data_IF_525005465035
#
_entry.id   IF_525005465035
#
_cell.length_a   1.000
_cell.length_b   1.000
_cell.length_c   1.000
_cell.angle_alpha   90.00
_cell.angle_beta   90.00
_cell.angle_gamma   90.00
#
_symmetry.space_group_name_H-M   'P 1'
#
loop_
_entity.id
_entity.type
_entity.pdbx_description
1 polymer ?
#
# COMPACT_ATOMS: atom_id res chain seq x y z
N UNK A 1 -5.88 12.06 -26.55
CA UNK A 1 -6.66 11.27 -26.08
C UNK A 1 -7.08 9.87 -26.18
N UNK A 2 -8.00 9.06 -25.78
CA UNK A 2 -7.95 7.43 -26.14
C UNK A 2 -8.37 7.40 -27.59
N UNK A 3 -8.02 6.38 -28.54
CA UNK A 3 -7.98 6.54 -30.36
C UNK A 3 -9.26 5.88 -30.21
N UNK A 4 -9.84 5.07 -29.16
CA UNK A 4 -11.46 4.30 -29.28
C UNK A 4 -11.98 4.30 -27.94
N UNK A 5 -13.59 4.04 -27.84
CA UNK A 5 -13.82 3.75 -26.60
C UNK A 5 -13.69 2.17 -26.63
N UNK A 6 -12.53 1.81 -25.37
CA UNK A 6 -12.22 0.29 -24.82
C UNK A 6 -13.44 -0.27 -24.13
N UNK A 7 -13.77 -1.04 -24.29
CA UNK A 7 -15.05 -2.02 -23.70
C UNK A 7 -14.44 -1.87 -22.48
N UNK A 8 -15.48 -1.86 -21.18
CA UNK A 8 -14.85 -1.88 -19.61
C UNK A 8 -15.67 -3.56 -19.40
N UNK A 9 -14.30 -4.08 -18.74
CA UNK A 9 -14.39 -5.68 -18.52
C UNK A 9 -16.00 -6.03 -17.65
N UNK A 10 -16.67 -6.92 -18.08
CA UNK A 10 -17.53 -7.92 -17.21
C UNK A 10 -16.99 -8.70 -16.04
N UNK A 11 -17.12 -8.46 -14.96
CA UNK A 11 -16.92 -9.21 -14.11
C UNK A 11 -18.21 -9.98 -13.37
N UNK A 12 -17.85 -11.04 -13.22
CA UNK A 12 -18.95 -11.87 -12.09
C UNK A 12 -18.51 -11.92 -10.52
N UNK A 13 -17.62 -11.53 -10.41
CA UNK A 13 -17.45 -11.60 -8.91
C UNK A 13 -17.20 -10.09 -8.35
N UNK A 14 -18.03 -9.51 -7.82
CA UNK A 14 -17.34 -7.98 -7.05
C UNK A 14 -16.00 -7.97 -6.05
N UNK A 15 -15.52 -7.03 -6.55
CA UNK A 15 -13.83 -7.15 -5.35
C UNK A 15 -13.95 -6.51 -4.12
N UNK A 16 -13.69 -6.98 -3.22
CA UNK A 16 -13.95 -5.84 -1.88
C UNK A 16 -12.47 -6.34 -1.28
N UNK A 17 -11.39 -5.29 -1.03
CA UNK A 17 -10.36 -5.61 -0.26
C UNK A 17 -10.88 -5.65 1.38
N UNK A 18 -11.69 -5.50 1.64
CA UNK A 18 -12.36 -5.96 3.19
C UNK A 18 -11.60 -4.69 3.67
N UNK A 19 -11.70 -5.33 5.88
CA UNK A 19 -10.75 -4.35 5.98
C UNK A 19 -9.17 -4.12 6.02
N UNK A 20 -8.92 -3.15 6.04
CA UNK A 20 -7.41 -3.13 5.82
C UNK A 20 -6.88 -2.93 7.83
N UNK A 21 -6.36 -4.49 7.94
CA UNK A 21 -5.86 -4.21 9.21
C UNK A 21 -4.08 -4.44 9.84
N UNK A 22 -3.79 -4.33 8.89
CA UNK A 22 -1.82 -4.36 9.18
C UNK A 22 -1.01 -4.08 7.85
N UNK A 23 -0.20 -3.42 8.07
CA UNK A 23 1.07 -2.85 7.16
C UNK A 23 2.27 -3.65 6.80
N UNK A 24 2.68 -3.49 5.83
CA UNK A 24 4.16 -4.75 5.81
C UNK A 24 4.69 -3.21 4.74
N UNK A 25 5.60 -2.11 5.81
CA UNK A 25 6.93 -1.48 5.06
C UNK A 25 7.94 -2.12 4.59
N UNK A 26 7.91 -1.27 2.99
CA UNK A 26 9.77 -1.92 2.90
C UNK A 26 9.85 -0.10 1.96
N UNK A 27 11.58 -0.11 2.37
CA UNK A 27 12.15 0.84 1.43
C UNK A 27 11.82 0.63 -0.11
N UNK A 28 11.67 1.93 -0.82
CA UNK A 28 10.88 1.84 -2.17
C UNK A 28 11.41 1.38 -3.48
N UNK A 29 11.52 0.16 -4.13
CA UNK A 29 12.19 -0.45 -4.80
C UNK A 29 13.01 -1.54 -4.36
N UNK A 30 13.04 -1.93 -2.96
CA UNK A 30 13.63 -2.99 -2.38
C UNK A 30 13.45 -3.77 -2.89
N UNK A 31 12.04 -4.85 -2.25
CA UNK A 31 11.23 -6.13 -2.67
C UNK A 31 10.81 -6.06 -3.75
N UNK A 32 10.78 -6.80 -4.62
CA UNK A 32 10.22 -7.23 -5.75
C UNK A 32 9.97 -8.89 -5.80
N UNK A 33 8.48 -9.50 -5.99
CA UNK A 33 8.94 -11.00 -6.05
C UNK A 33 8.32 -11.17 -7.56
N UNK A 34 9.16 -12.23 -7.72
CA UNK A 34 8.58 -13.06 -9.41
C UNK A 34 7.82 -13.50 -9.03
N UNK A 35 6.29 -13.70 -9.05
CA UNK A 35 5.26 -14.86 -9.12
C UNK A 35 4.71 -15.41 -10.13
N UNK A 36 5.71 -15.66 -10.99
CA UNK A 36 6.15 -16.58 -12.54
C UNK A 36 6.79 -17.18 -12.46
N UNK A 37 8.10 -17.08 -12.07
CA UNK A 37 9.33 -17.69 -12.36
C UNK A 37 10.22 -17.29 -10.49
N UNK A 38 9.84 -17.92 -9.27
CA UNK A 38 11.07 -17.66 -8.01
C UNK A 38 12.09 -18.18 -8.25
N UNK A 39 12.52 -18.77 -9.26
CA UNK A 39 14.02 -19.05 -9.41
C UNK A 39 14.83 -18.70 -10.28
N UNK A 40 14.26 -17.64 -11.30
CA UNK A 40 14.56 -16.80 -12.02
C UNK A 40 16.02 -15.81 -11.75
N UNK A 41 17.41 -16.40 -12.52
CA UNK A 41 18.12 -15.23 -11.88
C UNK A 41 18.16 -13.69 -12.87
N UNK A 42 18.39 -13.06 -12.19
CA UNK A 42 18.60 -11.46 -12.77
C UNK A 42 17.50 -10.54 -13.29
N UNK A 43 16.21 -10.76 -12.52
CA UNK A 43 15.36 -9.97 -12.18
C UNK A 43 15.68 -8.94 -10.94
N UNK A 44 15.00 -8.14 -10.44
CA UNK A 44 15.04 -6.91 -9.37
C UNK A 44 14.35 -8.01 -8.06
N UNK A 45 14.27 -9.03 -7.81
CA UNK A 45 14.03 -10.13 -7.26
C UNK A 45 15.10 -9.70 -6.26
N UNK A 46 14.88 -9.55 -5.02
CA UNK A 46 15.76 -9.96 -3.90
C UNK A 46 16.54 -11.63 -4.02
N UNK A 47 17.83 -11.79 -3.72
CA UNK A 47 18.47 -13.04 -4.35
C UNK A 47 18.14 -14.20 -3.15
N UNK A 48 18.52 -13.48 -1.97
CA UNK A 48 18.16 -14.11 -0.86
C UNK A 48 16.70 -14.37 -0.35
N UNK A 49 15.55 -14.14 -1.51
CA UNK A 49 14.65 -14.38 -0.88
C UNK A 49 14.10 -15.66 -2.10
N UNK A 50 14.62 -16.28 -2.96
CA UNK A 50 14.74 -17.16 -3.95
C UNK A 50 15.07 -18.51 -3.33
N UNK A 51 14.03 -19.63 -3.58
CA UNK A 51 12.83 -19.38 -4.56
C UNK A 51 11.92 -19.19 -3.83
N UNK A 52 11.42 -18.54 -3.24
CA UNK A 52 9.87 -18.19 -2.51
C UNK A 52 9.03 -17.48 -2.92
N UNK A 53 7.67 -17.89 -2.88
CA UNK A 53 6.71 -16.49 -3.18
C UNK A 53 6.41 -15.79 -2.05
N UNK A 54 5.40 -14.76 -2.48
CA UNK A 54 4.79 -13.95 -1.53
C UNK A 54 4.04 -14.43 -0.50
N UNK A 55 3.41 -15.80 -1.23
CA UNK A 55 2.39 -16.49 -0.17
C UNK A 55 2.99 -17.90 0.34
N UNK A 56 4.16 -17.64 0.51
CA UNK A 56 5.16 -18.63 1.34
C UNK A 56 5.70 -17.72 2.52
N UNK A 57 5.91 -18.00 3.89
CA UNK A 57 6.32 -17.37 4.90
C UNK A 57 7.40 -17.36 5.02
N UNK A 58 8.41 -18.30 4.61
CA UNK A 58 9.69 -18.68 4.80
C UNK A 58 11.10 -17.32 3.70
N UNK A 59 9.87 -16.84 2.79
CA UNK A 59 10.83 -15.19 2.09
C UNK A 59 10.57 -14.13 3.12
N UNK A 60 9.33 -14.39 3.52
CA UNK A 60 9.33 -13.48 4.90
C UNK A 60 9.80 -13.23 5.78
N UNK A 61 10.03 -14.26 6.34
CA UNK A 61 11.42 -14.69 7.47
C UNK A 61 12.54 -14.49 7.39
N UNK A 62 12.86 -14.31 5.65
CA UNK A 62 13.95 -13.55 5.59
C UNK A 62 14.15 -12.15 5.40
N UNK A 63 13.26 -11.66 4.45
CA UNK A 63 13.35 -10.41 4.82
C UNK A 63 12.93 -9.51 5.71
N UNK A 64 12.39 -10.36 7.33
CA UNK A 64 12.37 -9.43 8.46
C UNK A 64 13.81 -9.42 9.02
N UNK A 65 14.75 -10.56 8.60
CA UNK A 65 15.71 -10.49 9.22
C UNK A 65 17.01 -9.68 8.28
N UNK A 66 16.90 -8.92 7.43
CA UNK A 66 17.67 -8.15 6.38
C UNK A 66 17.78 -7.08 7.67
N UNK A 67 19.26 -6.45 6.77
CA UNK A 67 19.94 -5.18 7.75
C UNK A 67 19.96 -4.13 6.26
N UNK A 68 19.22 -4.78 5.11
CA UNK A 68 19.78 -3.56 3.83
C UNK A 68 18.02 -3.01 3.46
N UNK A 69 18.33 -2.47 2.16
CA UNK A 69 16.70 -1.87 1.45
C UNK A 69 15.92 -2.99 1.23
N UNK A 70 16.08 -4.28 1.17
CA UNK A 70 14.77 -5.19 1.17
C UNK A 70 14.23 -5.62 2.71
N UNK A 71 15.04 -5.58 4.04
CA UNK A 71 14.32 -5.44 5.09
C UNK A 71 12.88 -4.87 4.71
N UNK A 72 11.83 -5.74 5.23
CA UNK A 72 10.32 -5.89 5.66
C UNK A 72 10.22 -5.29 6.69
N UNK A 73 9.18 -4.51 7.49
CA UNK A 73 8.49 -4.43 8.44
C UNK A 73 7.65 -4.44 8.46
N UNK A 74 6.87 -5.35 9.37
CA UNK A 74 5.82 -5.26 9.57
C UNK A 74 5.13 -4.50 11.11
N UNK A 75 3.94 -3.89 10.61
CA UNK A 75 3.31 -3.01 11.82
C UNK A 75 2.23 -3.58 12.94
N UNK A 76 2.04 -3.60 13.90
CA UNK A 76 1.30 -3.72 14.59
C UNK A 76 -0.04 -3.67 14.17
N UNK A 77 -1.38 -4.54 14.67
CA UNK A 77 -2.47 -4.06 14.13
C UNK A 77 -3.28 -2.69 14.49
N UNK A 78 -4.01 -2.43 13.10
CA UNK A 78 -4.33 -1.60 13.54
C UNK A 78 -6.03 -1.58 14.29
N UNK A 79 -6.10 -0.44 14.81
CA UNK A 79 -7.03 -0.47 16.20
C UNK A 79 -8.13 0.20 15.48
N UNK A 80 -8.32 0.82 14.60
CA UNK A 80 -9.65 1.58 13.82
C UNK A 80 -9.69 1.57 12.53
N UNK A 81 -10.94 1.84 12.05
CA UNK A 81 -11.12 1.86 10.63
C UNK A 81 -10.29 2.35 9.24
N UNK A 82 -9.29 1.50 8.90
CA UNK A 82 -8.80 2.53 7.84
C UNK A 82 -9.44 3.02 6.81
N UNK A 83 -9.28 4.45 6.50
CA UNK A 83 -9.84 5.34 5.92
C UNK A 83 -8.78 5.44 4.20
N UNK A 84 -9.54 5.11 3.53
CA UNK A 84 -8.39 5.73 2.20
C UNK A 84 -9.11 6.74 1.10
N UNK A 85 -9.70 7.74 1.27
CA UNK A 85 -10.14 9.04 0.55
C UNK A 85 -9.56 9.05 -1.03
N UNK A 86 -10.18 9.06 -1.71
CA UNK A 86 -9.85 9.33 -3.14
C UNK A 86 -9.54 10.33 -3.41
N UNK A 87 -8.57 10.68 -3.92
CA UNK A 87 -8.46 12.40 -4.16
C UNK A 87 -9.26 13.04 -5.34
N UNK A 88 -9.54 14.36 -5.10
CA UNK A 88 -10.54 15.14 -5.39
C UNK A 88 -9.80 15.34 -7.33
N UNK A 89 -11.06 15.67 -8.31
CA UNK A 89 -11.03 16.01 -9.45
C UNK A 89 -9.96 17.08 -9.79
N UNK A 90 -9.07 17.54 -10.20
CA UNK A 90 -8.95 18.48 -10.58
C UNK A 90 -9.14 19.61 -11.77
N UNK A 91 -10.04 20.60 -12.21
CA UNK A 91 -10.78 20.92 -13.56
C UNK A 91 -9.98 21.89 -13.56
N UNK A 92 -10.40 22.53 -15.20
CA UNK A 92 -9.30 23.46 -15.67
C UNK A 92 -10.73 24.58 -16.58
N UNK A 93 -10.75 25.56 -16.16
CA UNK A 93 -12.10 26.78 -16.80
C UNK A 93 -13.74 26.64 -16.26
N UNK A 94 -14.54 27.31 -16.56
CA UNK A 94 -16.05 27.14 -16.58
C UNK A 94 -16.31 28.47 -16.68
N UNK A 95 -17.28 28.82 -17.18
CA UNK A 95 -17.83 30.53 -17.44
C UNK A 95 -17.13 31.80 -17.22
N UNK A 96 -15.52 31.27 -17.06
CA UNK A 96 -14.62 32.30 -16.97
C UNK A 96 -13.92 32.81 -18.89
N UNK A 97 -14.12 31.62 -19.75
CA UNK A 97 -13.92 31.69 -21.36
C UNK A 97 -12.44 31.74 -21.17
N UNK A 98 -11.91 30.89 -20.48
CA UNK A 98 -10.46 30.41 -20.41
C UNK A 98 -10.57 28.88 -21.07
N UNK A 99 -11.90 28.15 -21.46
CA UNK A 99 -12.20 27.02 -22.18
C UNK A 99 -13.34 27.32 -23.28
N UNK A 100 -12.91 26.39 -24.43
CA UNK A 100 -14.11 26.24 -25.57
C UNK A 100 -15.25 26.44 -25.37
N UNK A 101 -16.16 27.31 -25.38
CA UNK A 101 -17.53 26.97 -24.89
C UNK A 101 -17.66 27.17 -23.29
N UNK A 102 -17.02 27.73 -22.75
CA UNK A 102 -16.81 28.22 -21.16
C UNK A 102 -17.24 26.02 -20.36
N UNK A 103 -16.78 25.22 -21.13
CA UNK A 103 -16.79 23.96 -20.88
C UNK A 103 -15.88 23.63 -19.33
N UNK A 104 -16.13 22.90 -18.34
CA UNK A 104 -14.82 22.36 -17.52
C UNK A 104 -14.15 21.32 -17.86
N UNK A 105 -13.18 21.71 -18.34
CA UNK A 105 -11.97 20.03 -18.36
C UNK A 105 -11.59 19.51 -17.36
N UNK A 106 -11.67 18.15 -17.55
CA UNK A 106 -11.00 17.35 -16.71
C UNK A 106 -9.34 17.18 -16.41
N UNK A 107 -8.42 17.42 -15.81
CA UNK A 107 -7.05 18.10 -15.68
C UNK A 107 -6.79 16.53 -15.44
N UNK A 108 -6.40 16.06 -14.08
CA UNK A 108 -6.18 14.69 -13.42
C UNK A 108 -6.94 14.71 -12.31
N UNK A 109 -6.50 13.71 -11.43
CA UNK A 109 -6.51 13.31 -9.75
C UNK A 109 -5.85 13.55 -9.25
N UNK A 110 -6.06 14.03 -8.03
CA UNK A 110 -5.57 14.48 -6.96
C UNK A 110 -4.68 12.69 -6.14
N UNK A 111 -3.52 12.46 -5.72
CA UNK A 111 -3.19 11.60 -4.61
C UNK A 111 -4.59 11.04 -3.44
N UNK A 112 -4.61 9.94 -3.65
CA UNK A 112 -5.32 9.05 -2.75
C UNK A 112 -4.42 9.37 -1.23
N UNK A 113 -5.90 10.07 0.05
CA UNK A 113 -5.37 10.34 1.55
C UNK A 113 -5.79 9.36 2.23
N UNK A 114 -4.84 8.47 2.71
CA UNK A 114 -4.67 7.57 3.88
C UNK A 114 -4.86 7.54 4.94
N UNK A 115 -5.68 7.21 6.25
CA UNK A 115 -5.81 7.24 7.64
C UNK A 115 -5.85 6.26 8.30
N UNK A 116 -5.04 6.24 9.38
CA UNK A 116 -4.74 4.83 10.15
C UNK A 116 -4.64 4.97 10.71
N UNK A 117 -5.37 4.08 12.66
CA UNK A 117 -5.21 4.75 13.48
C UNK A 117 -5.28 3.22 13.96
N UNK A 118 -3.77 3.50 15.07
CA UNK A 118 -3.24 2.11 15.81
C UNK A 118 -3.58 2.96 17.48
N UNK A 119 -3.98 1.91 18.01
CA UNK A 119 -3.98 1.89 19.67
C UNK A 119 -3.00 1.22 20.61
N UNK A 120 -2.90 1.89 21.43
CA UNK A 120 -2.09 1.16 22.96
C UNK A 120 -0.57 1.09 22.18
N UNK A 121 0.36 1.90 20.76
CA UNK A 121 1.60 1.64 20.81
C UNK A 121 2.66 1.87 22.36
N UNK A 122 3.47 0.81 22.00
CA UNK A 122 4.90 0.97 23.14
C UNK A 122 5.21 2.54 22.26
N UNK A 123 5.67 2.85 23.52
CA UNK A 123 6.94 4.05 23.11
C UNK A 123 7.88 4.08 22.48
N UNK A 124 8.75 2.50 22.50
CA UNK A 124 9.48 2.03 21.15
C UNK A 124 9.03 1.55 20.08
N UNK A 125 8.04 1.71 19.32
CA UNK A 125 6.92 1.05 18.67
C UNK A 125 6.83 2.82 18.00
N UNK A 126 6.22 3.42 18.59
CA UNK A 126 5.97 5.07 18.63
C UNK A 126 7.16 5.51 17.32
N UNK A 127 8.28 5.06 18.48
CA UNK A 127 9.44 6.00 17.81
C UNK A 127 10.13 5.47 16.66
N UNK A 128 10.28 4.20 16.71
CA UNK A 128 10.52 3.17 15.43
C UNK A 128 9.24 3.65 14.27
N UNK A 129 8.17 4.30 14.48
CA UNK A 129 7.34 4.27 13.54
C UNK A 129 7.08 5.58 12.78
N UNK A 130 7.89 6.46 13.58
CA UNK A 130 8.35 7.87 13.47
C UNK A 130 9.31 7.95 12.29
N UNK A 131 10.54 7.37 12.79
CA UNK A 131 11.11 6.83 11.83
C UNK A 131 11.26 6.82 10.36
N UNK A 132 10.38 6.40 10.39
CA UNK A 132 9.88 5.85 8.79
C UNK A 132 9.44 6.55 7.69
N UNK A 133 9.07 8.47 8.47
CA UNK A 133 8.62 9.23 7.73
C UNK A 133 9.50 9.85 6.79
N UNK A 134 10.91 10.26 7.42
CA UNK A 134 11.99 10.15 6.62
C UNK A 134 12.43 8.89 5.19
N UNK A 135 12.15 8.32 5.12
CA UNK A 135 12.39 7.37 4.04
C UNK A 135 11.58 7.00 2.84
N UNK A 136 11.74 6.63 2.30
CA UNK A 136 11.18 6.39 0.56
C UNK A 136 10.40 5.29 0.84
N UNK A 137 8.87 5.04 0.93
CA UNK A 137 8.35 3.36 1.52
C UNK A 137 7.72 3.34 -0.11
N UNK A 138 7.45 1.79 0.24
CA UNK A 138 6.41 0.95 -0.35
C UNK A 138 5.80 0.18 0.52
N UNK A 139 4.00 0.03 0.70
CA UNK A 139 3.66 -0.66 1.49
C UNK A 139 2.75 -2.03 1.13
N UNK A 140 2.78 -2.82 1.56
CA UNK A 140 1.77 -3.82 1.14
C UNK A 140 0.33 -4.01 2.53
N UNK A 141 -0.53 -3.64 2.11
CA UNK A 141 -1.87 -3.68 2.79
C UNK A 141 -2.20 -5.32 3.20
N UNK A 142 -2.40 -5.89 3.93
CA UNK A 142 -2.98 -7.22 5.03
C UNK A 142 -4.69 -6.88 5.00
N UNK A 143 -5.31 -7.49 4.69
CA UNK A 143 -6.54 -7.26 4.96
C UNK A 143 -7.11 -8.45 6.15
N UNK A 144 -8.67 -8.47 6.27
CA UNK A 144 -8.89 -9.18 7.63
C UNK A 144 -8.95 -10.68 6.92
N UNK A 145 -8.63 -11.08 5.79
CA UNK A 145 -8.95 -12.31 5.38
C UNK A 145 -7.36 -12.98 5.22
N UNK A 146 -6.15 -11.96 6.00
CA UNK A 146 -4.89 -12.29 5.83
C UNK A 146 -4.39 -12.42 4.18
N UNK A 147 -5.11 -12.03 3.43
CA UNK A 147 -4.28 -11.67 2.12
C UNK A 147 -3.50 -10.63 1.94
N UNK A 148 -2.51 -10.42 1.61
CA UNK A 148 -1.20 -9.57 1.53
C UNK A 148 -1.93 -8.82 -0.18
N UNK A 149 -1.95 -7.47 -0.05
CA UNK A 149 -2.37 -6.85 -1.13
C UNK A 149 -1.07 -6.21 -1.94
N UNK A 150 -0.88 -5.84 -2.76
CA UNK A 150 -0.29 -4.99 -3.65
C UNK A 150 -0.19 -4.80 -5.17
N UNK A 151 0.44 -4.18 -5.64
CA UNK A 151 0.65 -3.85 -7.48
C UNK A 151 1.52 -4.60 -8.10
N UNK A 152 0.85 -4.97 -9.43
CA UNK A 152 2.07 -5.67 -10.76
C UNK A 152 2.77 -4.49 -11.17
N UNK A 153 4.18 -4.76 -11.12
CA UNK A 153 5.15 -4.01 -12.03
C UNK A 153 4.59 -3.57 -13.34
N UNK A 154 4.35 -2.67 -13.78
CA UNK A 154 4.47 -1.81 -15.07
C UNK A 154 5.34 -2.03 -16.22
N UNK A 155 6.09 -2.67 -15.46
CA UNK A 155 7.64 -2.72 -17.15
C UNK A 155 7.70 -3.82 -16.94
N UNK A 156 7.48 -4.71 -15.96
CA UNK A 156 7.62 -6.31 -15.69
C UNK A 156 6.42 -7.25 -14.94
N UNK A 157 5.21 -7.65 -15.68
CA UNK A 157 4.00 -8.25 -15.21
C UNK A 157 4.50 -9.60 -14.48
N UNK A 158 5.29 -9.83 -14.47
CA UNK A 158 6.03 -11.29 -13.33
C UNK A 158 6.37 -10.65 -12.11
N UNK A 159 6.77 -9.30 -12.27
CA UNK A 159 7.36 -8.85 -10.93
C UNK A 159 5.72 -8.01 -9.80
N UNK A 160 5.56 -8.77 -8.53
CA UNK A 160 4.82 -8.19 -7.53
C UNK A 160 5.29 -7.17 -6.63
N UNK A 161 4.87 -6.15 -6.25
CA UNK A 161 5.41 -5.15 -5.31
C UNK A 161 4.47 -4.41 -4.32
N UNK A 162 4.50 -3.65 -3.28
CA UNK A 162 3.77 -2.48 -2.45
C UNK A 162 3.76 -1.75 -3.10
N UNK A 163 2.31 -0.85 -2.79
CA UNK A 163 2.14 0.46 -3.46
C UNK A 163 2.98 1.36 -2.84
N UNK A 164 3.35 2.17 -3.89
CA UNK A 164 4.41 3.73 -3.48
C UNK A 164 3.85 4.45 -2.68
N UNK A 165 4.01 4.81 -1.34
CA UNK A 165 3.83 5.95 -0.55
C UNK A 165 4.51 7.21 -0.32
N UNK A 166 3.73 8.17 -0.22
CA UNK A 166 4.43 9.49 0.03
C UNK A 166 3.43 9.78 1.31
N UNK A 167 4.95 11.08 1.98
CA UNK A 167 4.57 11.49 3.08
C UNK A 167 3.70 10.85 4.40
N UNK A 168 4.38 9.84 4.27
CA UNK A 168 3.84 9.09 5.70
C UNK A 168 4.06 9.54 7.00
N UNK A 169 3.19 9.96 7.76
CA UNK A 169 3.30 11.05 8.97
C UNK A 169 2.64 9.97 10.46
N UNK A 170 3.27 9.73 10.94
CA UNK A 170 3.09 9.45 12.20
C UNK A 170 2.21 10.16 12.84
N UNK A 171 1.52 10.68 13.59
CA UNK A 171 0.46 12.28 14.50
C UNK A 171 1.08 11.55 16.05
N UNK A 172 1.33 12.53 17.12
CA UNK A 172 1.70 12.16 18.78
C UNK A 172 0.74 11.43 18.97
N UNK A 173 1.10 11.12 20.38
CA UNK A 173 0.40 10.06 21.19
C UNK A 173 -1.25 11.33 21.48
N UNK A 174 -2.42 10.47 20.92
CA UNK A 174 -3.74 11.53 21.56
C UNK A 174 -4.24 10.83 22.78
N UNK A 175 -4.23 10.99 23.92
CA UNK A 175 -5.00 10.74 25.14
C UNK A 175 -6.40 11.37 25.73
N UNK A 176 -7.81 10.48 25.38
CA UNK A 176 -8.65 10.92 25.54
C UNK A 176 -9.51 10.43 26.44
N UNK A 177 -8.52 10.16 28.08
CA UNK A 177 -9.48 10.03 28.98
C UNK A 177 -8.95 8.39 29.27
N UNK A 178 -9.83 8.33 30.12
CA UNK A 178 -10.63 6.79 31.07
C UNK A 178 -11.18 5.83 29.85
N UNK A 179 -11.93 6.13 29.19
CA UNK A 179 -12.79 5.03 28.66
C UNK A 179 -12.41 5.04 27.17
N UNK A 180 -11.18 5.92 27.00
CA UNK A 180 -10.92 5.63 25.15
C UNK A 180 -9.26 5.05 25.43
N UNK A 181 -8.76 4.29 24.41
CA UNK A 181 -7.64 3.91 24.50
C UNK A 181 -6.78 5.07 23.38
N UNK A 182 -5.70 4.90 24.32
CA UNK A 182 -4.27 5.87 23.87
C UNK A 182 -4.40 5.64 22.54
N UNK A 183 -4.36 6.45 21.28
CA UNK A 183 -3.85 6.25 19.71
C UNK A 183 -2.95 7.42 19.26
N UNK A 184 -2.20 6.54 18.01
CA UNK A 184 -1.85 7.21 16.98
C UNK A 184 -2.75 6.67 15.71
N UNK A 185 -2.47 8.32 14.83
CA UNK A 185 -2.58 8.12 13.94
C UNK A 185 -1.67 8.27 12.58
N UNK A 186 -1.67 7.32 11.87
CA UNK A 186 -0.71 7.31 11.15
C UNK A 186 -1.70 8.26 9.61
N UNK A 187 -0.76 9.09 8.66
CA UNK A 187 -1.58 9.44 7.52
C UNK A 187 -0.29 9.08 6.65
N UNK A 188 -0.80 9.18 5.17
CA UNK A 188 0.28 8.45 4.39
C UNK A 188 -0.64 8.90 2.99
N UNK A 189 -0.06 8.86 1.59
CA UNK A 189 -0.69 9.45 0.34
C UNK A 189 -0.10 8.03 -0.65
N UNK A 190 -1.34 7.88 -1.40
CA UNK A 190 -1.08 6.49 -2.43
C UNK A 190 -1.04 7.21 -3.89
N UNK A 191 -0.92 7.01 -4.86
CA UNK A 191 -1.05 7.02 -6.13
C UNK A 191 -2.58 7.45 -6.71
N UNK A 192 -3.14 8.28 -7.20
CA UNK A 192 -4.26 8.52 -7.69
C UNK A 192 -4.83 7.28 -8.27
N UNK A 193 -3.62 6.69 -8.90
CA UNK A 193 -4.54 5.25 -9.63
C UNK A 193 -3.98 3.69 -9.11
N UNK A 194 -4.34 3.59 -7.80
CA UNK A 194 -3.88 2.64 -7.06
C UNK A 194 -5.06 2.03 -6.73
N UNK A 195 -6.44 2.24 -7.49
CA UNK A 195 -7.30 1.33 -6.99
C UNK A 195 -7.54 0.54 -8.74
N UNK A 196 -6.74 1.08 -9.41
CA UNK A 196 -6.61 0.51 -10.37
C UNK A 196 -5.68 -0.91 -10.67
N UNK A 197 -4.56 -1.01 -9.83
CA UNK A 197 -3.65 -2.07 -10.34
C UNK A 197 -3.72 -3.09 -9.00
N UNK A 198 -4.35 -2.71 -8.07
CA UNK A 198 -4.36 -4.00 -6.92
C UNK A 198 -4.44 -5.33 -7.10
N UNK A 199 -3.34 -6.09 -6.82
CA UNK A 199 -3.98 -7.25 -6.40
C UNK A 199 -3.35 -8.13 -5.26
N UNK A 200 -4.12 -9.52 -4.90
CA UNK A 200 -3.87 -9.96 -3.62
C UNK A 200 -3.18 -11.40 -4.17
N UNK A 201 -2.54 -11.86 -3.17
CA UNK A 201 -1.90 -12.73 -2.59
C UNK A 201 -2.13 -13.15 -1.26
N UNK A 202 -2.90 -14.62 -1.22
CA UNK A 202 -3.54 -15.28 -0.29
C UNK A 202 -1.74 -16.08 0.66
N UNK A 203 -1.45 -15.80 1.18
CA UNK A 203 -0.54 -16.91 1.99
C UNK A 203 -1.44 -18.27 2.20
N UNK A 204 -0.24 -19.01 1.99
CA UNK A 204 -0.77 -20.36 1.77
C UNK A 204 -0.69 -21.71 2.92
N UNK A 205 0.70 -21.11 3.56
CA UNK A 205 1.51 -21.89 5.24
C UNK A 205 1.49 -20.63 5.81
N UNK A 206 0.50 -19.51 5.99
CA UNK A 206 0.94 -18.70 7.18
C UNK A 206 -0.27 -17.89 7.56
N UNK A 207 0.02 -17.15 8.24
CA UNK A 207 -1.49 -16.00 8.72
C UNK A 207 -0.40 -14.88 8.56
N UNK A 208 -0.85 -13.87 7.94
CA UNK A 208 -0.16 -12.40 7.72
C UNK A 208 -0.63 -11.25 8.91
N UNK A 209 -1.47 -11.87 9.17
CA UNK A 209 -2.19 -10.99 10.43
C UNK A 209 -1.91 -11.18 12.28
N UNK A 210 -0.53 -13.04 12.13
CA UNK A 210 -0.20 -12.83 13.40
C UNK A 210 1.49 -13.10 12.78
N UNK A 211 1.62 -13.18 11.76
CA UNK A 211 3.26 -13.33 11.30
C UNK A 211 3.97 -12.33 11.98
#
# INVERSE_FOLDING_TARGET
>A
MPTALTVIPTTTCPEELGQIQRFIFVRRGGVRWDTADPTATGKSTPASIQPNLPTVSAGWTTLKALSDDDKVIFTPLLGGDPTITPGDQITFGGGDNSTLNGETYHVAFNPADGSFRFDSLTAEQTAAMKELVCESLEVYMINSDGDIIGERDTIDADLWHGFKVFNPALGGRNLAGFGTRDSNVLTLQLNDDWDTKFEKQTPTDFNALTF
#
